data_IF_558560382577
#
_entry.id   IF_558560382577
#
_cell.length_a   1.000
_cell.length_b   1.000
_cell.length_c   1.000
_cell.angle_alpha   90.00
_cell.angle_beta   90.00
_cell.angle_gamma   90.00
#
_symmetry.space_group_name_H-M   'P 1'
#
loop_
_entity.id
_entity.type
_entity.pdbx_description
1 polymer ?
#
# COMPACT_ATOMS: atom_id res chain seq x y z
N UNK A 1 -6.37 -19.04 9.29
CA UNK A 1 -5.54 -17.51 9.44
C UNK A 1 -4.14 -18.59 9.37
N UNK A 2 -3.78 -18.96 10.32
CA UNK A 2 -2.34 -19.89 10.60
C UNK A 2 -2.20 -20.77 9.40
N UNK A 3 -3.42 -21.55 8.19
CA UNK A 3 -3.30 -22.29 7.41
C UNK A 3 -2.44 -22.11 6.56
N UNK A 4 -2.00 -21.17 6.25
CA UNK A 4 -0.73 -20.22 5.23
C UNK A 4 0.26 -19.86 5.86
N UNK A 5 0.67 -20.64 6.52
CA UNK A 5 1.62 -20.13 7.70
C UNK A 5 1.62 -18.97 8.63
N UNK A 6 2.82 -18.41 9.58
CA UNK A 6 3.08 -17.42 10.11
C UNK A 6 3.12 -15.56 9.69
N UNK A 7 3.28 -15.77 8.36
CA UNK A 7 3.44 -14.71 7.61
C UNK A 7 2.18 -13.38 7.52
N UNK A 8 0.64 -14.01 7.66
CA UNK A 8 -0.26 -13.18 7.49
C UNK A 8 -0.66 -12.22 8.77
N UNK A 9 -0.72 -13.45 10.09
CA UNK A 9 -0.19 -12.63 11.49
C UNK A 9 0.34 -11.85 11.21
N UNK A 10 1.70 -12.13 11.02
CA UNK A 10 2.98 -11.27 11.55
C UNK A 10 3.08 -9.71 10.70
N UNK A 11 2.66 -9.69 9.05
CA UNK A 11 2.13 -8.76 8.71
C UNK A 11 0.79 -7.50 9.25
N UNK A 12 0.08 -8.39 10.03
CA UNK A 12 -0.94 -7.66 10.36
C UNK A 12 -0.36 -7.17 11.86
N UNK A 13 0.17 -7.45 12.36
CA UNK A 13 1.35 -7.25 13.33
C UNK A 13 2.30 -6.30 13.23
N UNK A 14 2.87 -6.41 12.23
CA UNK A 14 4.06 -5.25 11.78
C UNK A 14 2.84 -3.62 11.34
N UNK A 15 2.11 -4.08 10.64
CA UNK A 15 1.25 -2.56 10.71
C UNK A 15 1.00 -2.19 11.80
N UNK A 16 0.23 -2.77 12.67
CA UNK A 16 -0.28 -2.35 13.93
C UNK A 16 1.18 -1.84 14.62
N UNK A 17 2.44 -1.84 14.54
CA UNK A 17 3.31 -1.28 15.74
C UNK A 17 3.69 -0.02 14.48
N UNK A 18 3.83 -0.05 13.26
CA UNK A 18 4.43 1.02 12.63
C UNK A 18 3.20 2.21 13.01
N UNK A 19 1.86 1.81 13.10
CA UNK A 19 0.83 2.61 13.07
C UNK A 19 0.70 3.30 14.74
N UNK A 20 1.28 2.56 15.42
CA UNK A 20 0.92 3.06 16.92
C UNK A 20 2.27 4.06 17.07
N UNK A 21 3.60 4.22 16.01
CA UNK A 21 4.63 5.01 15.98
C UNK A 21 4.38 6.04 15.65
N UNK A 22 2.85 6.81 15.46
CA UNK A 22 2.58 7.67 14.72
C UNK A 22 3.62 8.22 13.31
N UNK A 23 3.57 7.59 12.62
CA UNK A 23 4.54 7.94 11.51
C UNK A 23 2.96 7.78 10.54
N UNK A 24 3.13 8.63 9.49
CA UNK A 24 2.16 8.99 8.69
C UNK A 24 1.58 7.71 7.76
N UNK A 25 -0.06 7.34 7.98
CA UNK A 25 -0.47 5.92 7.77
C UNK A 25 -0.03 5.25 6.43
N UNK A 26 -0.02 6.28 5.46
CA UNK A 26 -0.03 6.06 4.21
C UNK A 26 1.75 5.21 3.85
N UNK A 27 2.60 5.81 4.50
CA UNK A 27 3.78 5.43 4.07
C UNK A 27 4.33 3.62 5.15
N UNK A 28 3.89 4.07 5.90
CA UNK A 28 3.28 2.62 7.08
C UNK A 28 2.64 1.79 6.44
N UNK A 29 1.83 1.80 5.39
CA UNK A 29 0.88 1.07 5.39
C UNK A 29 1.85 0.28 3.72
N UNK A 30 2.26 1.41 2.93
CA UNK A 30 3.40 1.38 1.83
C UNK A 30 4.30 0.14 1.87
N UNK A 31 5.31 0.67 3.26
CA UNK A 31 6.42 -0.33 4.00
C UNK A 31 6.24 -0.95 4.13
N UNK A 32 4.97 -1.53 4.65
CA UNK A 32 4.84 -3.02 5.90
C UNK A 32 4.46 -3.63 4.69
N UNK A 33 3.88 -3.07 3.38
CA UNK A 33 3.37 -4.13 2.37
C UNK A 33 4.00 -4.40 1.39
N UNK A 34 5.12 -3.57 1.34
CA UNK A 34 6.35 -3.85 0.32
C UNK A 34 7.62 -4.73 0.91
N UNK A 35 7.82 -4.72 2.35
CA UNK A 35 8.51 -5.20 3.43
C UNK A 35 8.07 -7.20 3.20
N UNK A 36 6.58 -7.24 3.24
CA UNK A 36 5.71 -8.43 3.69
C UNK A 36 6.19 -9.33 1.81
N UNK A 37 5.74 -7.75 0.95
CA UNK A 37 5.82 -8.53 -0.79
C UNK A 37 7.21 -9.36 -0.95
N UNK A 38 8.15 -8.86 -0.57
CA UNK A 38 9.75 -9.31 -0.93
C UNK A 38 9.82 -10.68 0.16
N UNK A 39 9.52 -10.65 1.38
CA UNK A 39 9.85 -11.40 2.06
C UNK A 39 8.96 -13.08 1.32
N UNK A 40 7.51 -12.62 0.85
CA UNK A 40 7.01 -13.75 0.39
C UNK A 40 7.17 -14.22 -0.96
N UNK A 41 7.67 -13.47 -1.38
CA UNK A 41 8.59 -14.14 -2.87
C UNK A 41 9.46 -14.40 -2.80
N UNK A 42 10.57 -14.29 -1.54
CA UNK A 42 11.65 -14.93 -1.10
C UNK A 42 11.61 -16.08 -0.76
N UNK A 43 9.93 -16.45 0.31
CA UNK A 43 9.94 -17.39 0.56
C UNK A 43 9.31 -18.35 -0.33
N UNK A 44 8.66 -17.66 -1.38
CA UNK A 44 7.59 -18.68 -2.91
C UNK A 44 6.17 -18.68 -2.27
N UNK A 45 5.72 -17.96 -1.22
CA UNK A 45 4.54 -17.64 -1.50
C UNK A 45 3.51 -16.77 -2.85
N UNK A 46 4.18 -16.04 -3.36
CA UNK A 46 3.00 -15.38 -4.35
C UNK A 46 4.96 -15.38 -5.79
N UNK A 47 4.13 -15.27 -7.02
CA UNK A 47 5.57 -14.64 -8.08
C UNK A 47 5.79 -13.31 -7.64
N UNK A 48 6.93 -13.03 -8.28
CA UNK A 48 7.75 -11.88 -8.22
C UNK A 48 6.52 -10.55 -9.47
N UNK A 49 5.73 -11.60 -10.07
CA UNK A 49 4.99 -10.75 -11.28
C UNK A 49 3.89 -10.13 -10.73
N UNK A 50 3.38 -9.83 -9.38
CA UNK A 50 2.69 -9.63 -8.37
C UNK A 50 3.32 -7.92 -8.26
N UNK A 51 4.37 -7.83 -8.15
CA UNK A 51 4.93 -6.76 -7.86
C UNK A 51 4.83 -5.59 -9.12
N UNK A 52 5.29 -6.28 -10.64
CA UNK A 52 4.89 -5.56 -11.90
C UNK A 52 3.52 -5.12 -12.34
N UNK A 53 2.73 -5.42 -11.57
CA UNK A 53 0.83 -5.35 -11.12
C UNK A 53 0.81 -4.13 -10.54
N UNK A 54 1.74 -3.34 -9.41
CA UNK A 54 1.65 -2.19 -8.73
C UNK A 54 1.38 -1.03 -9.30
N UNK A 55 2.02 -0.66 -10.41
CA UNK A 55 1.86 0.77 -11.38
C UNK A 55 0.01 0.34 -11.93
N UNK A 56 -0.02 -0.25 -12.16
CA UNK A 56 -1.50 -0.71 -12.50
C UNK A 56 -2.72 -0.56 -11.81
N UNK A 57 -2.47 -1.21 -10.37
CA UNK A 57 -3.27 -1.13 -9.06
C UNK A 57 -3.59 0.41 -9.06
N UNK A 58 -2.23 0.67 -8.54
CA UNK A 58 -2.49 2.65 -7.80
C UNK A 58 -2.52 3.49 -9.40
N UNK A 59 -2.39 3.47 -10.55
CA UNK A 59 -3.36 4.15 -11.54
C UNK A 59 -4.51 3.76 -11.53
N UNK A 60 -5.37 2.43 -11.39
CA UNK A 60 -6.81 1.67 -11.57
C UNK A 60 -7.29 2.76 -10.15
N UNK A 61 -6.99 2.48 -9.01
CA UNK A 61 -7.25 3.64 -7.80
C UNK A 61 -7.56 5.20 -7.82
N UNK A 62 -6.29 6.00 -8.79
CA UNK A 62 -6.41 7.07 -9.14
C UNK A 62 -7.73 7.46 -10.14
N UNK A 63 -7.89 6.39 -10.76
CA UNK A 63 -8.75 6.81 -11.84
C UNK A 63 -10.24 7.16 -11.32
N UNK A 64 -10.12 6.84 -10.25
CA UNK A 64 -12.09 6.66 -9.49
C UNK A 64 -12.29 8.43 -9.54
N UNK A 65 -13.25 8.80 -9.98
CA UNK A 65 -13.49 9.97 -10.00
C UNK A 65 -13.57 10.79 -8.66
N UNK A 66 -13.94 10.45 -7.87
CA UNK A 66 -13.96 11.08 -6.42
C UNK A 66 -12.36 11.01 -5.88
N UNK A 67 -11.59 10.50 -5.53
CA UNK A 67 -10.07 10.22 -5.64
C UNK A 67 -9.56 11.22 -6.43
N UNK A 68 -9.73 11.26 -7.79
CA UNK A 68 -9.61 12.14 -8.98
C UNK A 68 -9.90 13.91 -8.10
N UNK A 69 -10.92 13.83 -7.61
CA UNK A 69 -11.43 15.45 -7.61
C UNK A 69 -10.35 16.07 -6.32
N UNK A 70 -9.76 15.40 -5.64
CA UNK A 70 -8.72 15.91 -4.27
C UNK A 70 -7.79 17.10 -4.98
N UNK A 71 -6.96 16.44 -5.81
CA UNK A 71 -5.68 16.89 -6.86
C UNK A 71 -6.44 18.24 -7.77
N UNK A 72 -7.53 17.77 -8.44
CA UNK A 72 -7.93 18.70 -9.28
C UNK A 72 -8.66 20.20 -8.40
N UNK A 73 -8.89 19.95 -7.24
CA UNK A 73 -9.85 21.06 -6.04
C UNK A 73 -8.27 21.69 -5.85
N UNK A 74 -7.51 21.26 -4.97
CA UNK A 74 -5.97 21.97 -4.90
C UNK A 74 -5.61 22.38 -6.08
N UNK A 75 -5.52 21.90 -7.16
CA UNK A 75 -4.63 22.72 -8.52
C UNK A 75 -5.95 24.10 -8.85
N UNK A 76 -7.42 23.64 -8.92
CA UNK A 76 -8.06 25.23 -8.88
C UNK A 76 -7.89 26.12 -8.08
N UNK A 77 -7.89 25.62 -6.85
CA UNK A 77 -6.97 26.79 -5.94
C UNK A 77 -5.76 27.57 -6.46
N UNK A 78 -5.10 26.89 -6.54
CA UNK A 78 -3.72 27.34 -6.72
C UNK A 78 -3.37 28.23 -8.14
N UNK A 79 -4.47 27.84 -9.12
CA UNK A 79 -4.76 28.68 -9.71
C UNK A 79 -5.34 29.89 -10.00
N UNK A 80 -6.36 29.87 -8.81
CA UNK A 80 -7.26 31.20 -8.79
C UNK A 80 -6.60 32.18 -7.75
N UNK A 81 -5.35 31.68 -6.57
CA UNK A 81 -4.68 32.38 -5.92
C UNK A 81 -4.07 33.19 -6.68
#
# INVERSE_FOLDING_TARGET
>A
MFDFGIIPPAMFLGMVIFMLYGFPVAFSLAAVGLFFAIVGIATGHFGEVFLQALPLRFFGILSNDLLLAIPFFTFMGAVLE
#
